data_IF_647986109566
#
_entry.id   IF_647986109566
#
_cell.length_a   1.000
_cell.length_b   1.000
_cell.length_c   1.000
_cell.angle_alpha   90.00
_cell.angle_beta   90.00
_cell.angle_gamma   90.00
#
_symmetry.space_group_name_H-M   'P 1'
#
loop_
_entity.id
_entity.type
_entity.pdbx_description
1 polymer ?
#
# COMPACT_ATOMS: atom_id res chain seq x y z
N UNK A 1 -21.50 -19.34 40.09
CA UNK A 1 -21.22 -18.96 38.86
C UNK A 1 -20.13 -18.85 38.39
N UNK A 2 -20.48 -19.94 37.23
CA UNK A 2 -19.23 -20.61 36.04
C UNK A 2 -18.95 -20.27 35.05
N UNK A 3 -17.65 -19.38 35.27
CA UNK A 3 -17.16 -18.93 34.08
C UNK A 3 -16.55 -20.17 32.50
N UNK A 4 -17.13 -20.03 31.78
CA UNK A 4 -17.32 -20.69 30.16
C UNK A 4 -15.42 -21.25 30.03
N UNK A 5 -15.12 -22.38 30.65
CA UNK A 5 -14.16 -22.90 30.42
C UNK A 5 -13.85 -23.00 28.97
N UNK A 6 -13.39 -21.89 28.02
CA UNK A 6 -13.31 -22.11 26.41
C UNK A 6 -12.35 -23.63 26.26
N UNK A 7 -12.79 -24.66 26.08
CA UNK A 7 -11.80 -25.63 25.04
C UNK A 7 -11.56 -25.06 24.33
N UNK A 8 -9.74 -24.54 23.90
CA UNK A 8 -9.48 -24.24 23.05
C UNK A 8 -9.82 -25.78 22.11
N UNK A 9 -10.18 -25.10 20.46
CA UNK A 9 -10.36 -25.86 19.55
C UNK A 9 -8.57 -26.66 19.47
N UNK A 10 -8.62 -28.05 19.49
CA UNK A 10 -7.74 -29.07 19.13
C UNK A 10 -6.90 -28.62 17.75
N UNK A 11 -5.93 -27.85 17.48
CA UNK A 11 -5.07 -27.53 16.53
C UNK A 11 -5.09 -28.30 15.41
N UNK A 12 -5.41 -28.55 14.01
CA UNK A 12 -5.58 -29.36 13.37
C UNK A 12 -4.18 -30.25 13.17
N UNK A 13 -3.68 -31.21 13.21
CA UNK A 13 -2.46 -32.11 13.56
C UNK A 13 -1.27 -31.58 12.41
N UNK A 14 -1.66 -31.12 11.20
CA UNK A 14 -0.55 -30.33 10.47
C UNK A 14 0.17 -28.85 10.88
N UNK A 15 -0.50 -28.51 12.34
CA UNK A 15 -0.52 -27.10 12.80
C UNK A 15 0.14 -27.42 13.72
N UNK A 16 -0.03 -28.42 14.43
CA UNK A 16 1.00 -29.34 15.76
C UNK A 16 2.34 -29.61 15.07
N UNK A 17 2.00 -30.10 13.93
CA UNK A 17 3.40 -30.97 13.00
C UNK A 17 4.27 -29.95 12.75
N UNK A 18 3.91 -28.67 12.27
CA UNK A 18 4.57 -27.51 11.81
C UNK A 18 6.02 -27.25 12.61
N UNK A 19 7.22 -27.45 12.24
CA UNK A 19 8.38 -27.28 12.43
C UNK A 19 9.04 -26.20 12.13
N UNK A 20 10.29 -26.22 12.36
CA UNK A 20 11.46 -25.01 12.27
C UNK A 20 12.01 -25.41 10.83
N UNK A 21 12.03 -26.74 10.14
CA UNK A 21 12.87 -27.26 9.21
C UNK A 21 11.43 -27.24 7.85
N UNK A 22 10.65 -27.65 8.37
CA UNK A 22 9.69 -26.83 7.12
C UNK A 22 9.40 -25.30 6.86
N UNK A 23 9.58 -24.76 7.60
CA UNK A 23 9.91 -23.25 7.76
C UNK A 23 11.03 -23.00 7.01
N UNK A 24 11.85 -23.45 7.26
CA UNK A 24 13.35 -23.32 6.42
C UNK A 24 13.30 -23.85 5.54
N UNK A 25 12.46 -25.26 4.70
CA UNK A 25 12.64 -25.66 3.60
C UNK A 25 11.77 -24.88 2.72
N UNK A 26 10.92 -24.21 3.17
CA UNK A 26 9.76 -23.49 2.04
C UNK A 26 10.96 -22.25 2.02
N UNK A 27 11.37 -20.89 2.79
CA UNK A 27 12.20 -20.29 2.46
C UNK A 27 13.13 -20.87 1.56
N UNK A 28 13.97 -21.29 1.58
CA UNK A 28 14.76 -22.33 0.57
C UNK A 28 14.16 -22.08 -0.46
N UNK A 29 13.27 -22.82 -0.79
CA UNK A 29 12.49 -23.25 -1.82
C UNK A 29 12.23 -21.60 -2.56
N UNK A 30 11.84 -20.93 -1.90
CA UNK A 30 11.23 -19.54 -2.66
C UNK A 30 12.55 -18.65 -2.70
N UNK A 31 13.74 -18.87 -1.76
CA UNK A 31 15.06 -18.00 -2.28
C UNK A 31 15.73 -18.98 -3.55
N UNK A 32 15.64 -20.00 -3.65
CA UNK A 32 15.95 -20.77 -4.69
C UNK A 32 15.43 -20.71 -6.39
N UNK A 33 14.27 -19.91 -5.85
CA UNK A 33 12.98 -19.43 -7.06
C UNK A 33 13.50 -18.06 -7.15
N UNK A 34 14.22 -17.41 -6.76
CA UNK A 34 14.75 -16.05 -7.10
C UNK A 34 13.83 -14.94 -6.28
N UNK A 35 13.07 -15.19 -5.67
CA UNK A 35 12.48 -14.06 -4.65
C UNK A 35 13.09 -12.95 -4.24
N UNK A 36 12.81 -11.92 -4.07
CA UNK A 36 13.34 -10.51 -3.64
C UNK A 36 13.60 -10.73 -2.15
N UNK A 37 14.69 -10.36 -2.03
CA UNK A 37 14.89 -10.41 -0.32
C UNK A 37 13.53 -9.76 0.33
N UNK A 38 13.23 -8.94 -0.21
CA UNK A 38 12.36 -7.80 0.73
C UNK A 38 10.87 -8.44 1.01
N UNK A 39 10.55 -9.97 -0.39
CA UNK A 39 9.23 -11.04 -0.14
C UNK A 39 10.03 -11.79 0.97
N UNK A 40 11.15 -12.63 1.06
CA UNK A 40 11.02 -13.26 2.14
C UNK A 40 11.37 -12.67 3.45
N UNK A 41 11.49 -11.69 3.58
CA UNK A 41 11.23 -10.79 5.18
C UNK A 41 10.40 -10.80 5.13
N UNK A 42 9.22 -10.26 4.23
CA UNK A 42 7.58 -10.15 4.90
C UNK A 42 7.12 -11.78 5.16
N UNK A 43 7.50 -12.77 4.07
CA UNK A 43 7.39 -14.22 4.40
C UNK A 43 7.64 -14.57 5.69
N UNK A 44 8.87 -14.63 6.47
CA UNK A 44 9.00 -14.77 7.99
C UNK A 44 8.17 -13.71 8.84
N UNK A 45 8.35 -12.28 8.79
CA UNK A 45 7.41 -11.64 9.50
C UNK A 45 6.14 -12.22 9.44
N UNK A 46 5.02 -12.62 8.43
CA UNK A 46 3.91 -13.18 8.61
C UNK A 46 3.86 -14.55 9.50
N UNK A 47 4.97 -15.59 9.10
CA UNK A 47 4.72 -16.55 9.57
C UNK A 47 5.15 -16.42 10.98
N UNK A 48 6.10 -15.87 11.68
CA UNK A 48 6.16 -15.20 13.13
C UNK A 48 4.85 -14.97 13.41
N UNK A 49 3.94 -13.68 13.23
CA UNK A 49 3.04 -13.48 13.52
C UNK A 49 2.23 -14.65 13.72
N UNK A 50 1.96 -15.86 12.90
CA UNK A 50 1.11 -16.43 12.86
C UNK A 50 1.26 -16.92 14.22
N UNK A 51 2.31 -18.24 13.93
CA UNK A 51 2.99 -18.83 15.15
C UNK A 51 3.18 -18.37 16.53
N UNK A 52 3.37 -16.88 16.72
CA UNK A 52 3.22 -16.19 17.91
C UNK A 52 1.51 -16.22 18.09
N UNK A 53 0.98 -16.43 16.91
CA UNK A 53 -0.51 -15.77 17.69
C UNK A 53 -1.74 -17.60 17.82
N UNK A 54 -0.77 -18.82 17.35
CA UNK A 54 -0.97 -20.32 17.65
C UNK A 54 -0.44 -20.47 18.76
N UNK A 55 0.43 -19.78 19.42
CA UNK A 55 1.17 -20.15 20.84
C UNK A 55 -0.16 -19.68 21.52
N UNK A 56 -0.08 -18.00 21.61
CA UNK A 56 -1.32 -17.08 22.35
C UNK A 56 -2.72 -17.85 22.43
N UNK A 57 -3.31 -18.77 21.43
CA UNK A 57 -4.43 -18.80 21.81
C UNK A 57 -4.46 -20.15 21.56
N UNK A 58 -3.26 -20.95 22.48
CA UNK A 58 -3.45 -22.22 22.84
C UNK A 58 -3.29 -23.15 22.22
N UNK A 59 -3.07 -23.18 20.96
CA UNK A 59 -3.13 -24.01 19.80
C UNK A 59 -2.06 -24.77 19.35
N UNK A 60 -1.00 -24.06 20.18
CA UNK A 60 0.50 -24.80 20.39
C UNK A 60 0.88 -24.20 21.47
N UNK A 61 2.19 -24.77 22.02
CA UNK A 61 3.19 -24.92 23.18
C UNK A 61 3.98 -23.46 23.30
N UNK A 62 4.65 -23.83 21.79
CA UNK A 62 5.83 -23.85 21.32
C UNK A 62 5.64 -22.40 20.25
N UNK A 63 6.83 -22.11 19.96
CA UNK A 63 6.44 -21.54 18.55
C UNK A 63 8.28 -21.38 17.60
N UNK A 64 7.46 -22.25 16.75
CA UNK A 64 8.72 -22.70 15.59
C UNK A 64 9.80 -21.52 14.54
N UNK A 65 8.69 -20.60 14.68
CA UNK A 65 9.18 -19.49 13.62
C UNK A 65 10.52 -19.07 14.60
N UNK A 66 10.48 -18.24 16.29
CA UNK A 66 11.63 -17.84 16.88
C UNK A 66 12.57 -17.77 16.37
N UNK A 67 13.39 -18.88 15.69
CA UNK A 67 14.81 -19.41 15.13
C UNK A 67 14.62 -19.05 14.09
N UNK A 68 13.76 -18.67 13.73
CA UNK A 68 14.04 -18.07 12.14
C UNK A 68 14.51 -17.17 11.35
N UNK A 69 15.68 -17.20 10.50
CA UNK A 69 16.27 -15.87 10.31
C UNK A 69 15.54 -15.09 9.29
N UNK A 70 15.37 -13.83 9.39
CA UNK A 70 15.00 -13.09 8.44
C UNK A 70 16.37 -12.62 7.47
N UNK A 71 16.21 -12.62 6.13
CA UNK A 71 17.01 -11.67 5.40
C UNK A 71 16.62 -10.45 5.68
N UNK A 72 18.14 -9.59 5.70
CA UNK A 72 18.00 -8.17 5.75
C UNK A 72 17.65 -7.46 4.43
N UNK A 73 16.64 -7.10 3.72
CA UNK A 73 16.27 -6.23 2.64
C UNK A 73 17.51 -5.47 2.40
N UNK A 74 17.67 -4.88 1.06
CA UNK A 74 18.82 -3.95 0.84
C UNK A 74 17.81 -3.03 1.09
N UNK A 75 18.45 -2.17 1.96
CA UNK A 75 17.66 -0.70 1.91
C UNK A 75 18.32 0.32 0.34
N UNK A 76 17.70 0.09 -0.71
CA UNK A 76 17.51 1.29 -1.41
C UNK A 76 16.46 2.78 -1.24
N UNK A 77 17.61 3.82 -0.91
CA UNK A 77 16.69 5.14 -0.92
C UNK A 77 15.69 4.91 -1.87
N UNK A 78 14.28 5.72 -1.66
CA UNK A 78 13.70 5.49 -2.54
C UNK A 78 13.76 7.01 -3.88
N UNK A 79 13.76 6.86 -4.79
CA UNK A 79 14.33 7.71 -5.56
C UNK A 79 13.54 9.01 -5.91
N UNK A 80 13.81 10.25 -5.46
CA UNK A 80 12.82 11.35 -4.80
C UNK A 80 13.13 12.03 -6.78
N UNK A 81 11.59 12.37 -6.62
CA UNK A 81 11.59 13.28 -8.16
C UNK A 81 12.76 14.56 -7.63
N UNK A 82 13.47 14.82 -8.54
CA UNK A 82 14.08 16.52 -8.55
C UNK A 82 12.87 17.56 -9.14
N UNK A 83 12.25 19.04 -8.71
CA UNK A 83 11.68 19.62 -8.97
C UNK A 83 11.63 19.41 -10.34
N UNK A 84 12.81 19.78 -11.29
CA UNK A 84 12.63 19.89 -12.66
C UNK A 84 11.87 18.29 -13.19
N UNK A 85 12.48 17.02 -12.98
CA UNK A 85 11.60 16.34 -13.03
C UNK A 85 10.46 16.49 -12.80
N UNK A 86 9.80 16.92 -11.41
CA UNK A 86 8.22 17.48 -11.47
C UNK A 86 7.58 18.14 -12.52
N UNK A 87 8.22 19.49 -12.89
CA UNK A 87 7.71 20.23 -13.64
C UNK A 87 7.46 19.39 -14.92
N UNK A 88 8.73 19.23 -15.93
CA UNK A 88 8.86 18.46 -16.72
C UNK A 88 7.43 17.23 -16.89
N UNK A 89 7.15 16.29 -15.82
CA UNK A 89 6.12 15.49 -15.47
C UNK A 89 4.63 16.21 -15.95
N UNK A 90 4.56 17.44 -15.08
CA UNK A 90 3.54 18.14 -15.13
C UNK A 90 2.74 18.93 -16.00
N UNK A 91 4.39 19.40 -16.87
CA UNK A 91 3.37 20.25 -18.10
C UNK A 91 3.68 19.10 -19.59
N UNK A 92 4.08 17.91 -19.68
CA UNK A 92 3.69 16.30 -20.67
C UNK A 92 2.24 16.26 -20.36
N UNK A 93 1.42 16.06 -19.42
CA UNK A 93 0.48 15.84 -18.38
C UNK A 93 -0.47 17.08 -19.19
N UNK A 94 -0.25 18.39 -19.49
CA UNK A 94 -0.75 19.51 -20.24
C UNK A 94 -0.42 18.89 -21.73
N UNK A 95 0.45 19.10 -21.98
CA UNK A 95 0.59 18.45 -23.85
C UNK A 95 -0.32 17.50 -24.17
N UNK A 96 -0.49 16.26 -23.55
CA UNK A 96 -1.89 15.26 -23.73
C UNK A 96 -3.21 15.98 -23.50
N UNK A 97 -3.34 16.53 -22.48
CA UNK A 97 -4.83 17.25 -22.68
C UNK A 97 -5.41 17.97 -23.73
N UNK A 98 -3.59 19.08 -24.60
CA UNK A 98 -3.82 19.97 -25.53
C UNK A 98 -4.01 18.76 -26.21
N UNK A 99 -3.35 18.00 -26.80
CA UNK A 99 -3.34 17.14 -27.66
C UNK A 99 -4.58 16.59 -27.80
N UNK A 100 -5.28 16.06 -26.80
CA UNK A 100 -6.54 15.49 -26.94
C UNK A 100 -8.00 15.94 -26.96
N UNK A 101 -7.78 17.54 -26.71
CA UNK A 101 -8.60 18.03 -26.89
C UNK A 101 -8.73 18.75 -28.34
N UNK A 102 -7.49 18.68 -29.25
CA UNK A 102 -7.89 18.72 -30.95
C UNK A 102 -8.46 17.86 -31.55
N UNK A 103 -8.16 16.74 -31.11
CA UNK A 103 -9.25 15.65 -31.26
C UNK A 103 -10.39 15.65 -31.09
N UNK A 104 -11.21 14.36 -32.10
CA UNK A 104 -12.88 14.12 -32.16
C UNK A 104 -12.87 13.18 -30.91
N UNK A 105 -12.28 12.71 -29.82
CA UNK A 105 -12.50 11.85 -28.82
C UNK A 105 -12.74 12.75 -27.71
N UNK A 106 -13.70 12.61 -27.23
CA UNK A 106 -14.50 13.04 -26.06
C UNK A 106 -14.25 12.15 -25.03
N UNK A 107 -13.84 11.00 -25.24
CA UNK A 107 -13.54 10.16 -24.14
C UNK A 107 -11.92 10.26 -23.95
N UNK A 108 -10.85 9.96 -24.93
CA UNK A 108 -9.86 10.70 -24.20
C UNK A 108 -9.46 11.84 -24.08
N UNK A 109 -10.14 12.81 -24.17
CA UNK A 109 -10.10 14.28 -23.78
C UNK A 109 -10.31 14.25 -22.21
N UNK A 110 -11.41 13.45 -22.06
CA UNK A 110 -11.49 13.30 -20.18
C UNK A 110 -10.92 12.69 -19.65
N UNK A 111 -10.13 11.69 -19.81
CA UNK A 111 -8.83 11.12 -19.20
C UNK A 111 -7.63 11.40 -19.08
N UNK A 112 -7.41 12.55 -20.23
CA UNK A 112 -6.09 13.30 -19.97
C UNK A 112 -6.46 14.29 -18.97
N UNK A 113 -7.77 14.97 -19.22
CA UNK A 113 -7.88 15.89 -18.01
C UNK A 113 -7.80 15.58 -17.19
N UNK A 114 -8.37 14.06 -16.56
CA UNK A 114 -8.46 13.71 -15.24
C UNK A 114 -7.21 13.10 -14.84
N UNK A 115 -6.34 12.73 -15.67
CA UNK A 115 -4.89 12.41 -15.16
C UNK A 115 -3.96 13.68 -15.02
N UNK A 116 -3.97 14.42 -15.53
CA UNK A 116 -3.83 15.66 -15.27
C UNK A 116 -3.79 16.30 -14.02
N UNK A 117 -5.52 16.22 -13.26
CA UNK A 117 -6.05 16.99 -12.54
C UNK A 117 -5.20 15.86 -11.43
N UNK A 118 -5.05 14.21 -11.27
CA UNK A 118 -4.81 13.61 -10.33
C UNK A 118 -3.22 14.47 -10.03
N UNK A 119 -2.24 14.21 -11.35
CA UNK A 119 -1.22 14.50 -10.99
C UNK A 119 -0.54 15.65 -10.77
N UNK A 120 -1.29 16.82 -10.53
CA UNK A 120 -1.16 18.11 -9.69
C UNK A 120 -1.86 18.18 -8.40
N UNK A 121 -2.72 17.38 -8.73
CA UNK A 121 -3.06 16.91 -6.67
C UNK A 121 -2.33 16.17 -6.46
N UNK A 122 -1.91 14.72 -6.52
CA UNK A 122 -0.85 14.31 -5.71
C UNK A 122 0.41 15.19 -5.32
N UNK A 123 0.95 15.64 -6.32
CA UNK A 123 2.53 16.63 -6.29
C UNK A 123 2.09 17.72 -5.18
N UNK A 124 0.75 18.61 -5.21
CA UNK A 124 0.14 19.41 -4.31
C UNK A 124 0.01 19.03 -3.11
N UNK A 125 -0.43 18.43 -2.95
CA UNK A 125 -0.89 17.23 -1.36
C UNK A 125 0.43 16.59 -0.78
N UNK A 126 0.63 15.65 -1.80
CA UNK A 126 1.46 13.90 -1.47
C UNK A 126 0.74 13.25 -1.24
N UNK A 127 -0.70 12.84 -1.33
CA UNK A 127 -2.06 12.43 -1.34
C UNK A 127 -1.07 10.98 -1.86
N UNK A 128 -1.86 9.70 -0.67
CA UNK A 128 -1.46 8.84 -1.64
C UNK A 128 -2.55 8.02 -2.52
N UNK A 129 -1.95 7.01 -3.68
CA UNK A 129 -2.72 7.03 -5.10
C UNK A 129 -4.09 6.17 -4.43
N UNK A 130 -4.11 5.82 -3.76
CA UNK A 130 -5.09 5.26 -3.31
C UNK A 130 -6.33 5.86 -2.39
N UNK A 131 -6.10 7.00 -2.03
CA UNK A 131 -6.59 8.26 -1.13
C UNK A 131 -7.26 8.73 -2.66
N UNK A 132 -6.07 9.42 -3.62
CA UNK A 132 -6.43 9.94 -4.27
C UNK A 132 -7.78 9.16 -5.76
N UNK A 133 -7.53 7.76 -5.67
CA UNK A 133 -8.68 7.21 -6.68
C UNK A 133 -10.27 7.09 -5.96
N UNK A 134 -10.16 7.35 -4.42
CA UNK A 134 -11.16 7.16 -3.70
C UNK A 134 -12.03 8.54 -3.96
N UNK A 135 -11.26 9.53 -4.15
CA UNK A 135 -11.87 11.14 -4.21
C UNK A 135 -13.44 10.71 -4.61
N UNK A 136 -13.99 11.70 -4.49
CA UNK A 136 -15.67 12.14 -5.07
C UNK A 136 -15.60 13.80 -5.08
N UNK A 137 -16.21 14.14 -6.11
CA UNK A 137 -15.95 15.67 -5.56
C UNK A 137 -16.68 16.81 -4.59
N UNK A 138 -17.55 15.58 -3.67
CA UNK A 138 -17.82 16.29 -1.99
C UNK A 138 -16.84 16.68 -1.18
N UNK A 139 -15.39 15.74 -1.48
CA UNK A 139 -14.65 15.95 -0.92
C UNK A 139 -13.79 17.55 -1.58
N UNK A 140 -14.09 17.70 -2.22
CA UNK A 140 -13.23 19.04 -2.59
C UNK A 140 -13.96 20.42 -2.13
N UNK A 141 -13.36 21.18 -1.47
CA UNK A 141 -13.90 22.24 -1.29
C UNK A 141 -13.20 23.42 -2.00
N UNK A 142 -13.45 23.78 -3.38
CA UNK A 142 -12.81 24.63 -4.30
C UNK A 142 -12.75 26.20 -3.84
N UNK A 143 -13.53 26.87 -2.97
CA UNK A 143 -13.98 27.90 -2.43
C UNK A 143 -12.69 28.08 -1.58
N UNK A 144 -12.08 27.06 -1.46
CA UNK A 144 -11.04 27.33 0.35
C UNK A 144 -10.11 26.77 -0.08
N UNK A 145 -9.76 26.15 -1.23
CA UNK A 145 -8.75 25.07 -1.85
C UNK A 145 -8.43 24.02 -0.98
N UNK A 146 -9.11 23.37 -0.47
CA UNK A 146 -8.94 22.41 0.28
C UNK A 146 -9.28 20.97 0.16
N UNK A 147 -8.54 20.01 0.40
CA UNK A 147 -9.51 17.97 -0.57
C UNK A 147 -9.11 17.69 1.04
N UNK A 148 -10.74 17.14 1.73
CA UNK A 148 -10.38 16.14 2.01
C UNK A 148 -9.98 14.70 1.92
N UNK A 149 -9.04 13.97 2.60
CA UNK A 149 -8.06 12.69 1.97
C UNK A 149 -9.02 12.18 3.18
N UNK A 150 -9.23 10.55 2.60
CA UNK A 150 -9.57 9.49 3.76
C UNK A 150 -8.56 8.36 3.49
N UNK A 151 -7.94 8.30 4.72
CA UNK A 151 -7.00 7.30 4.76
C UNK A 151 -6.95 5.57 5.40
N UNK A 152 -6.54 5.32 5.38
CA UNK A 152 -6.40 3.43 6.59
C UNK A 152 -6.91 3.91 8.10
N UNK A 153 -7.71 3.06 7.95
CA UNK A 153 -8.88 3.21 9.42
C UNK A 153 -9.67 4.35 9.50
N UNK A 154 -10.57 4.71 8.27
CA UNK A 154 -11.23 5.42 7.65
C UNK A 154 -10.84 6.80 8.84
N UNK A 155 -9.60 7.57 9.13
CA UNK A 155 -9.07 8.47 9.50
C UNK A 155 -8.83 9.83 8.24
N UNK A 156 -10.00 10.64 8.33
CA UNK A 156 -10.00 11.90 7.07
C UNK A 156 -8.77 12.61 7.88
N UNK A 157 -8.56 13.86 7.27
CA UNK A 157 -7.57 14.72 6.86
C UNK A 157 -7.52 16.08 5.97
N UNK A 158 -7.95 16.99 6.46
CA UNK A 158 -7.77 18.28 5.38
C UNK A 158 -6.23 18.79 4.95
N UNK A 159 -6.52 18.68 4.06
CA UNK A 159 -5.33 19.33 3.09
C UNK A 159 -5.33 20.24 2.09
N UNK A 160 -4.68 21.39 1.97
CA UNK A 160 -4.29 22.78 1.08
C UNK A 160 -4.02 21.90 -0.39
N UNK A 161 -4.65 22.86 -1.12
CA UNK A 161 -3.96 22.55 -2.68
C UNK A 161 -3.47 24.06 -3.30
N UNK A 162 -3.03 24.27 -3.89
CA UNK A 162 -2.59 25.79 -4.77
C UNK A 162 -3.46 25.47 -6.01
N UNK A 163 -3.00 27.34 -6.91
CA UNK A 163 -3.75 27.37 -8.08
C UNK A 163 -3.82 26.03 -9.24
N UNK A 164 -2.79 25.73 -9.49
CA UNK A 164 -2.64 24.65 -10.61
C UNK A 164 -2.96 23.52 -10.28
N UNK A 165 -3.24 22.84 -8.97
CA UNK A 165 -4.37 21.51 -8.92
C UNK A 165 -5.80 22.21 -9.00
N UNK A 166 -6.05 23.50 -8.65
CA UNK A 166 -7.30 23.56 -8.65
C UNK A 166 -7.64 24.57 -9.75
N UNK A 167 -6.87 24.40 -10.70
CA UNK A 167 -7.37 24.83 -12.02
C UNK A 167 -7.52 23.65 -13.00
N UNK A 168 -6.47 22.14 -12.51
CA UNK A 168 -6.91 21.20 -13.32
C UNK A 168 -7.83 20.35 -12.65
N UNK A 169 -8.87 20.68 -11.86
CA UNK A 169 -10.04 20.29 -10.80
C UNK A 169 -10.81 21.01 -11.54
#
# INVERSE_FOLDING_TARGET
DDAPVRHAPSAPDVLAELDIEDLRGWLAAMSGAGLARATLARRVAAVRTFTAWLRREGLRSDDPALRLRSPRPEGTLPHVLQEQQARRLLAAAQELVDAAAAGDDPVAHALALRDAALLELLYATGARVAELSALDVDDLEAGRGVVRLTGKGDRQRTVPYGDPAGRAL
#
